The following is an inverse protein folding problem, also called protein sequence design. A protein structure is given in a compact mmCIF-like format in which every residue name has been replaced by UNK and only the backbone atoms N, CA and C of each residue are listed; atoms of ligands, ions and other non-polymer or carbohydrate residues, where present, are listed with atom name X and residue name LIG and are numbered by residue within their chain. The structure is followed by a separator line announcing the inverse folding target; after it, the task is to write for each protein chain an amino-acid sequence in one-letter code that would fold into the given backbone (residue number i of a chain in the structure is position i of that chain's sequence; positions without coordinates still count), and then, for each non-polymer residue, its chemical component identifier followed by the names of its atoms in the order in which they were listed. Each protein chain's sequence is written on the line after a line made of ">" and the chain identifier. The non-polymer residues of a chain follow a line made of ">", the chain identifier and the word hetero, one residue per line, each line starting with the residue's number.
data_IF_665831602741
#
_entry.id   IF_665831602741
#
_cell.length_a   1.000
_cell.length_b   1.000
_cell.length_c   1.000
_cell.angle_alpha   90.00
_cell.angle_beta   90.00
_cell.angle_gamma   90.00
#
_symmetry.space_group_name_H-M   'P 1'
#
loop_
_entity.id
_entity.type
_entity.pdbx_description
1 polymer ?
#
# COMPACT_ATOMS: atom_id res chain seq x y z
N UNK A 1 15.49 -3.27 13.00
CA UNK A 1 15.64 -3.58 14.21
C UNK A 1 15.63 -5.38 14.10
N UNK A 2 15.54 -6.16 15.37
CA UNK A 2 15.26 -7.25 14.78
C UNK A 2 13.72 -7.91 15.13
N UNK A 3 12.52 -7.06 15.41
CA UNK A 3 11.39 -7.23 15.59
C UNK A 3 10.65 -6.52 13.81
N UNK A 4 11.54 -5.80 13.12
CA UNK A 4 11.33 -5.11 12.28
C UNK A 4 11.17 -6.23 11.14
N UNK A 5 12.19 -6.64 11.02
CA UNK A 5 12.68 -8.30 10.26
C UNK A 5 11.82 -9.38 10.51
N UNK A 6 11.38 -9.94 11.60
CA UNK A 6 10.59 -10.41 12.49
C UNK A 6 9.36 -10.41 11.57
N UNK A 7 8.89 -9.47 11.52
CA UNK A 7 7.51 -8.73 10.74
C UNK A 7 7.82 -8.88 9.42
N UNK A 8 8.28 -8.52 9.03
CA UNK A 8 8.62 -8.56 7.24
C UNK A 8 8.98 -10.09 7.25
N UNK A 9 9.49 -10.94 7.57
CA UNK A 9 9.43 -12.29 7.31
C UNK A 9 8.27 -13.19 7.59
N UNK A 10 7.07 -12.58 8.39
CA UNK A 10 6.19 -13.49 8.60
C UNK A 10 5.23 -12.58 7.53
N UNK A 11 5.25 -11.36 7.00
CA UNK A 11 4.12 -11.02 5.91
C UNK A 11 4.06 -11.26 4.50
N UNK A 12 2.72 -11.91 4.19
CA UNK A 12 2.82 -12.29 3.30
C UNK A 12 2.64 -11.17 1.95
N UNK A 13 2.06 -10.23 2.18
CA UNK A 13 2.08 -8.87 1.54
C UNK A 13 2.87 -7.80 2.66
N UNK A 14 3.26 -6.60 1.72
CA UNK A 14 3.77 -5.98 2.31
C UNK A 14 3.90 -4.55 1.72
N UNK A 15 3.43 -4.18 2.79
CA UNK A 15 3.09 -2.40 1.96
C UNK A 15 3.65 -1.35 2.12
N UNK A 16 4.53 -0.49 1.02
CA UNK A 16 5.14 0.55 1.87
C UNK A 16 4.79 2.00 0.98
N UNK A 17 3.74 2.92 1.75
CA UNK A 17 3.31 4.00 1.74
C UNK A 17 4.34 5.16 1.26
N UNK A 18 4.81 6.22 0.08
CA UNK A 18 5.58 6.95 0.18
C UNK A 18 4.39 8.27 -0.45
N UNK A 19 4.74 9.04 -0.26
CA UNK A 19 4.06 10.67 -1.04
C UNK A 19 5.22 11.00 -2.20
N UNK A 20 4.12 11.85 -2.52
CA UNK A 20 4.58 12.53 -4.03
C UNK A 20 5.88 13.08 -4.31
N UNK A 21 6.79 12.81 -3.27
CA UNK A 21 8.38 13.47 -3.33
C UNK A 21 9.09 13.26 -3.69
N UNK A 22 10.47 13.54 -4.31
CA UNK A 22 11.99 12.73 -4.59
C UNK A 22 12.61 12.74 -3.32
N UNK A 23 12.15 13.47 -1.68
CA UNK A 23 12.67 12.84 -0.74
C UNK A 23 12.15 11.38 -0.33
N UNK A 24 10.61 11.91 -0.25
CA UNK A 24 9.62 10.25 -0.20
C UNK A 24 10.21 9.37 -0.53
N UNK A 25 11.15 9.15 -1.58
CA UNK A 25 11.96 8.26 -2.73
C UNK A 25 13.55 7.15 -1.91
N UNK A 26 13.79 8.11 -0.69
CA UNK A 26 14.67 7.98 0.13
C UNK A 26 14.73 6.71 1.00
N UNK A 27 13.53 6.82 1.29
CA UNK A 27 12.90 5.47 1.81
C UNK A 27 13.23 4.01 1.11
N UNK A 28 13.31 4.15 -0.17
CA UNK A 28 13.45 3.05 -1.10
C UNK A 28 15.12 3.13 -1.52
N UNK A 29 15.88 4.24 -2.29
CA UNK A 29 16.69 4.48 -2.74
C UNK A 29 16.98 6.18 -2.85
N UNK A 30 18.42 6.22 -2.55
CA UNK A 30 18.75 7.50 -2.77
C UNK A 30 19.16 7.95 -4.54
N UNK A 31 18.33 8.67 -4.53
CA UNK A 31 17.86 9.26 -6.09
C UNK A 31 18.44 10.71 -6.81
N UNK A 32 19.20 10.54 -8.08
CA UNK A 32 19.81 11.84 -8.38
C UNK A 32 18.90 12.71 -9.13
N UNK A 33 18.04 13.52 -8.83
CA UNK A 33 16.47 14.34 -9.46
C UNK A 33 17.26 15.03 -11.01
N UNK A 34 18.65 15.01 -11.05
CA UNK A 34 18.72 15.77 -11.86
C UNK A 34 18.84 14.69 -13.20
N UNK A 35 19.38 13.49 -13.11
CA UNK A 35 19.52 11.98 -14.36
C UNK A 35 18.75 11.78 -14.00
N UNK A 36 17.73 11.21 -12.98
CA UNK A 36 16.63 10.17 -13.15
C UNK A 36 17.00 9.28 -12.59
N UNK A 37 18.35 8.72 -12.02
CA UNK A 37 18.93 7.28 -12.01
C UNK A 37 19.12 7.61 -10.89
N UNK A 38 18.41 6.11 -10.09
CA UNK A 38 19.07 5.59 -8.12
C UNK A 38 20.60 5.42 -8.29
N UNK A 39 21.43 5.79 -6.95
CA UNK A 39 22.73 5.67 -6.38
C UNK A 39 22.58 4.44 -5.83
N UNK A 40 21.77 4.30 -4.99
CA UNK A 40 21.69 3.23 -3.66
C UNK A 40 20.70 2.95 -3.10
N UNK A 41 20.66 1.82 -3.05
CA UNK A 41 19.32 1.14 -2.34
C UNK A 41 19.52 1.73 -0.61
N UNK A 42 18.26 2.02 -0.27
CA UNK A 42 18.22 2.50 1.36
C UNK A 42 18.42 0.98 2.09
N UNK A 43 19.18 1.50 3.61
CA UNK A 43 18.97 0.17 4.48
C UNK A 43 17.39 -0.35 4.24
N UNK A 44 16.63 0.28 4.21
CA UNK A 44 15.39 -0.81 4.44
C UNK A 44 15.11 -1.23 3.10
N UNK A 45 15.22 -0.77 1.85
CA UNK A 45 15.39 -1.79 0.77
C UNK A 45 15.81 -3.00 0.37
N UNK A 46 17.15 -3.03 0.99
CA UNK A 46 18.42 -3.77 1.35
C UNK A 46 17.98 -4.96 2.58
N UNK A 47 17.09 -4.43 3.30
CA UNK A 47 16.13 -5.28 4.17
C UNK A 47 15.46 -5.91 3.72
N UNK A 48 14.37 -5.50 3.27
CA UNK A 48 13.29 -6.70 2.32
C UNK A 48 13.67 -7.27 1.25
N UNK A 49 14.43 -6.84 0.50
CA UNK A 49 15.27 -7.58 -0.48
C UNK A 49 15.43 -8.91 0.03
N UNK A 50 16.22 -8.95 1.33
CA UNK A 50 17.04 -9.67 1.88
C UNK A 50 16.21 -10.83 2.39
N UNK A 51 14.96 -10.23 2.94
CA UNK A 51 13.85 -11.04 3.66
C UNK A 51 12.96 -11.84 2.69
N UNK A 52 13.12 -11.46 1.19
CA UNK A 52 12.14 -11.90 0.31
C UNK A 52 13.40 -12.85 -0.40
N UNK A 53 14.31 -12.70 -0.55
CA UNK A 53 15.52 -14.05 -1.08
C UNK A 53 15.49 -14.69 0.03
N UNK A 54 15.71 -14.50 1.67
CA UNK A 54 15.51 -15.62 2.40
C UNK A 54 14.00 -16.69 2.48
N UNK A 55 12.81 -15.59 2.28
CA UNK A 55 11.44 -16.86 2.23
C UNK A 55 11.51 -17.80 1.03
N UNK A 56 11.84 -17.27 0.40
CA UNK A 56 12.25 -17.78 -1.07
C UNK A 56 12.76 -19.11 -1.10
N UNK A 57 14.17 -19.06 -0.64
CA UNK A 57 15.10 -20.17 -0.37
C UNK A 57 14.06 -20.90 0.87
N UNK A 58 13.63 -20.76 1.88
CA UNK A 58 13.17 -21.77 2.59
C UNK A 58 11.50 -22.49 2.71
N UNK A 59 10.79 -21.28 2.06
CA UNK A 59 9.25 -21.57 1.98
C UNK A 59 9.15 -21.84 0.30
N UNK A 60 10.09 -21.52 -0.60
CA UNK A 60 9.43 -21.29 -1.98
C UNK A 60 8.31 -20.35 -2.35
N UNK A 61 8.42 -19.30 -1.51
CA UNK A 61 7.51 -18.03 -1.96
C UNK A 61 7.98 -17.16 -1.34
N UNK A 62 7.81 -15.78 -2.05
CA UNK A 62 8.07 -14.53 -1.53
C UNK A 62 7.28 -13.56 -1.15
N UNK A 63 7.78 -12.65 -0.34
CA UNK A 63 6.60 -11.53 0.23
C UNK A 63 6.15 -10.89 -0.88
N UNK A 64 4.89 -10.43 -1.07
CA UNK A 64 4.30 -9.69 -2.47
C UNK A 64 4.59 -7.98 -1.72
N UNK A 65 5.93 -7.31 -2.57
CA UNK A 65 6.22 -5.82 -2.01
C UNK A 65 5.37 -5.32 -2.80
N UNK A 66 4.84 -4.02 -2.10
CA UNK A 66 3.84 -3.37 -2.60
C UNK A 66 3.85 -1.89 -2.26
N UNK A 67 4.63 -1.09 -3.06
CA UNK A 67 4.91 0.72 -2.98
C UNK A 67 3.19 1.01 -3.14
N UNK A 68 2.96 2.29 -2.69
CA UNK A 68 1.49 2.67 -2.54
C UNK A 68 1.81 3.86 -2.64
N UNK A 69 1.39 4.97 -3.41
CA UNK A 69 1.70 6.51 -3.85
C UNK A 69 0.88 6.99 -2.66
N UNK A 70 0.74 7.83 -1.47
CA UNK A 70 -0.07 8.18 -1.39
C UNK A 70 -0.20 9.90 -1.07
N UNK A 71 -1.51 10.79 -0.89
CA UNK A 71 -1.72 12.28 -1.28
C UNK A 71 -0.87 13.06 -2.49
N UNK A 72 -1.69 12.03 -3.28
CA UNK A 72 -1.49 12.30 -4.93
C UNK A 72 -1.88 13.61 -4.95
N UNK A 73 -1.28 14.77 -5.71
CA UNK A 73 -1.33 16.06 -6.17
C UNK A 73 -2.87 15.61 -6.88
N UNK A 74 -3.44 16.69 -7.14
CA UNK A 74 -4.68 16.53 -7.82
C UNK A 74 -3.94 17.40 -9.78
N UNK A 75 -2.23 17.97 -9.46
CA UNK A 75 -2.17 18.10 -10.76
C UNK A 75 -0.93 17.14 -11.33
N UNK A 76 -1.91 16.17 -11.67
CA UNK A 76 -1.28 14.97 -12.14
C UNK A 76 0.14 15.34 -13.71
N UNK A 77 0.03 16.34 -13.50
CA UNK A 77 1.11 16.61 -15.19
C UNK A 77 2.10 17.95 -14.79
N UNK A 78 2.33 17.75 -13.23
CA UNK A 78 4.02 18.12 -13.29
C UNK A 78 5.14 18.14 -13.76
N UNK A 79 6.30 18.18 -14.25
CA UNK A 79 7.47 17.77 -14.47
C UNK A 79 7.82 16.84 -13.95
N UNK A 80 7.81 17.24 -12.32
CA UNK A 80 8.29 16.22 -10.92
C UNK A 80 7.28 15.31 -11.04
N UNK A 81 6.07 15.14 -10.82
CA UNK A 81 5.41 14.03 -11.06
C UNK A 81 5.49 12.84 -12.05
N UNK A 82 5.81 13.30 -13.10
CA UNK A 82 6.24 12.28 -14.89
C UNK A 82 8.04 11.82 -14.13
N UNK A 83 8.41 12.83 -14.06
CA UNK A 83 9.88 12.04 -13.53
C UNK A 83 10.05 11.14 -12.58
N UNK A 84 9.01 11.81 -11.19
CA UNK A 84 9.21 10.90 -10.18
C UNK A 84 8.44 9.23 -10.49
N UNK A 85 7.82 9.71 -11.24
CA UNK A 85 6.52 8.01 -12.23
C UNK A 85 7.73 7.16 -12.72
N UNK A 86 8.60 7.68 -13.32
CA UNK A 86 9.14 7.13 -14.24
C UNK A 86 10.65 6.49 -13.17
N UNK A 87 11.21 7.01 -12.40
CA UNK A 87 12.22 6.55 -10.90
C UNK A 87 11.31 5.84 -10.20
N UNK A 88 10.34 5.75 -9.81
CA UNK A 88 9.32 4.80 -9.24
C UNK A 88 9.72 3.29 -9.91
N UNK A 89 8.79 3.51 -11.35
CA UNK A 89 8.85 2.15 -12.14
C UNK A 89 10.41 1.39 -12.97
N UNK A 90 11.19 2.38 -12.68
CA UNK A 90 12.97 1.84 -12.06
C UNK A 90 12.93 1.13 -11.31
N UNK A 91 12.90 1.76 -10.21
CA UNK A 91 13.49 1.28 -8.98
C UNK A 91 12.10 -0.19 -9.07
N UNK A 92 10.72 -0.42 -9.34
CA UNK A 92 10.22 -1.45 -9.33
C UNK A 92 10.63 -2.36 -9.88
N UNK A 93 11.49 -2.23 -11.07
CA UNK A 93 12.44 -3.31 -11.68
C UNK A 93 13.44 -3.91 -11.25
N UNK A 94 13.99 -2.94 -10.41
CA UNK A 94 15.01 -3.52 -9.80
C UNK A 94 15.13 -3.65 -8.53
N UNK A 95 13.97 -3.50 -7.80
CA UNK A 95 13.34 -4.35 -6.41
C UNK A 95 12.59 -5.17 -6.64
N UNK A 96 12.15 -5.41 -8.20
CA UNK A 96 10.79 -6.49 -7.74
C UNK A 96 9.79 -6.34 -7.33
N UNK A 97 9.25 -5.07 -7.14
CA UNK A 97 7.97 -4.63 -6.21
C UNK A 97 6.96 -4.09 -7.16
N UNK A 98 5.95 -3.85 -6.45
CA UNK A 98 4.99 -3.66 -7.37
C UNK A 98 4.85 -2.96 -7.01
N UNK A 99 3.73 -1.51 -7.71
CA UNK A 99 3.02 -0.44 -7.67
C UNK A 99 1.60 -0.32 -7.63
N UNK A 100 0.83 -0.07 -6.58
CA UNK A 100 -0.30 0.03 -6.56
C UNK A 100 -0.51 1.43 -7.17
N UNK A 101 -2.32 1.61 -6.99
CA UNK A 101 -3.02 2.85 -7.73
C UNK A 101 -2.45 3.41 -5.80
N UNK A 102 -2.51 5.05 -6.67
CA UNK A 102 -2.27 5.76 -5.01
C UNK A 102 -3.28 6.15 -4.78
N UNK A 103 -3.31 6.83 -3.32
CA UNK A 103 -4.09 7.49 -2.91
C UNK A 103 -4.51 9.08 -2.92
N UNK A 104 -5.41 9.84 -3.58
CA UNK A 104 -5.03 11.10 -3.50
C UNK A 104 -5.23 12.06 -1.67
N UNK A 105 -4.81 13.57 -1.63
CA UNK A 105 -4.43 14.08 -0.84
C UNK A 105 -6.21 14.86 -1.07
N UNK A 106 -6.85 14.11 -0.06
CA UNK A 106 -8.16 14.67 0.11
C UNK A 106 -8.35 15.13 1.55
N UNK A 107 -9.31 16.50 1.61
CA UNK A 107 -9.83 16.63 2.90
C UNK A 107 -11.26 15.82 4.13
N UNK A 108 -11.63 15.48 2.97
CA UNK A 108 -12.64 14.28 3.65
C UNK A 108 -11.92 13.18 4.06
N UNK A 109 -10.52 12.53 4.31
CA UNK A 109 -9.89 11.66 4.80
C UNK A 109 -9.89 11.92 6.51
N UNK A 110 -9.76 13.37 6.84
CA UNK A 110 -9.54 14.20 7.46
C UNK A 110 -10.71 14.34 8.72
N UNK A 111 -11.77 14.68 7.63
CA UNK A 111 -13.58 14.68 8.32
C UNK A 111 -13.60 12.86 8.75
N UNK A 112 -13.42 12.19 8.12
CA UNK A 112 -13.83 10.73 8.68
C UNK A 112 -13.28 10.57 10.05
N UNK A 113 -12.10 10.79 10.00
CA UNK A 113 -11.13 10.37 11.49
C UNK A 113 -11.82 10.71 12.87
N UNK A 114 -12.45 12.19 13.22
CA UNK A 114 -12.73 12.65 14.23
C UNK A 114 -14.47 11.80 14.68
N UNK A 115 -14.99 11.56 13.96
CA UNK A 115 -16.24 10.61 13.83
C UNK A 115 -16.20 9.25 13.54
N UNK A 116 -14.63 8.84 13.98
CA UNK A 116 -14.61 7.27 13.55
C UNK A 116 -14.88 6.63 12.73
N UNK A 117 -15.24 7.00 11.10
CA UNK A 117 -15.11 6.55 10.03
C UNK A 117 -14.19 5.89 9.73
N UNK A 118 -13.92 5.87 8.06
CA UNK A 118 -13.19 5.58 7.06
C UNK A 118 -14.27 5.88 5.83
N UNK A 119 -12.89 5.82 4.84
CA UNK A 119 -13.70 5.89 3.06
C UNK A 119 -14.47 4.55 3.32
N UNK A 120 -14.44 3.25 3.44
CA UNK A 120 -15.41 2.08 3.59
C UNK A 120 -16.80 1.92 4.02
N UNK A 121 -16.54 2.67 5.33
CA UNK A 121 -17.63 2.56 6.11
C UNK A 121 -19.05 3.41 5.35
N UNK A 122 -20.25 2.51 5.34
CA UNK A 122 -21.24 3.69 5.33
C UNK A 122 -21.66 4.69 5.93
N UNK A 123 -22.03 5.50 5.11
CA UNK A 123 -21.90 7.01 5.46
C UNK A 123 -23.73 7.75 4.45
N UNK A 124 -24.33 8.28 5.28
CA UNK A 124 -25.43 9.25 4.70
C UNK A 124 -25.43 10.71 4.95
N UNK A 125 -26.41 11.34 4.81
CA UNK A 125 -26.56 13.04 5.34
C UNK A 125 -26.44 12.60 6.95
N UNK A 126 -26.95 11.61 7.30
CA UNK A 126 -27.41 11.59 9.23
C UNK A 126 -25.97 11.30 9.78
N UNK A 127 -24.87 11.15 9.26
CA UNK A 127 -23.75 10.36 9.81
C UNK A 127 -22.90 11.23 9.69
N UNK A 128 -23.18 11.93 8.37
CA UNK A 128 -21.93 12.88 7.55
C UNK A 128 -22.29 14.32 8.17
N UNK A 129 -24.08 14.52 8.86
CA UNK A 129 -24.47 15.79 9.30
C UNK A 129 -24.74 17.09 8.09
N UNK A 130 -24.26 16.26 6.41
CA UNK A 130 -24.49 16.92 5.37
C UNK A 130 -24.44 15.84 4.41
N UNK A 131 -24.90 16.11 3.39
CA UNK A 131 -25.10 15.57 1.90
C UNK A 131 -23.67 14.96 1.71
N UNK A 132 -23.64 13.60 1.42
CA UNK A 132 -22.43 12.97 1.13
C UNK A 132 -22.35 13.40 -0.57
N UNK A 133 -20.79 14.34 -0.72
CA UNK A 133 -20.73 14.61 -1.99
C UNK A 133 -19.56 13.97 -3.09
N UNK A 134 -19.07 14.39 -3.90
CA UNK A 134 -18.59 13.74 -5.18
C UNK A 134 -17.15 13.28 -4.72
N UNK A 135 -16.46 14.16 -3.09
CA UNK A 135 -15.24 14.14 -3.06
C UNK A 135 -15.42 12.60 -2.11
N UNK A 136 -16.76 12.58 -1.23
CA UNK A 136 -16.91 11.33 -0.25
C UNK A 136 -16.76 10.07 -1.43
N UNK A 137 -17.19 9.88 -2.08
CA UNK A 137 -17.19 8.69 -3.40
C UNK A 137 -16.35 8.38 -4.01
N UNK A 138 -15.30 9.64 -4.42
CA UNK A 138 -14.29 9.28 -4.68
C UNK A 138 -12.79 8.85 -3.80
N UNK A 139 -13.20 9.48 -3.01
CA UNK A 139 -12.24 8.66 -1.86
C UNK A 139 -12.89 7.28 -1.80
N UNK A 140 -14.23 6.60 -0.95
CA UNK A 140 -14.35 5.52 -1.04
C UNK A 140 -13.84 4.84 -2.59
N UNK A 141 -14.07 5.21 -3.80
CA UNK A 141 -13.32 4.38 -5.33
C UNK A 141 -12.22 3.87 -4.69
N UNK A 142 -11.01 5.28 -4.33
CA UNK A 142 -9.90 5.30 -4.46
C UNK A 142 -9.18 4.11 -3.47
N UNK A 143 -9.63 3.91 -2.25
CA UNK A 143 -9.61 3.13 -1.09
C UNK A 143 -9.84 1.27 -2.04
N UNK A 144 -11.23 1.61 -2.41
CA UNK A 144 -11.33 0.24 -2.72
C UNK A 144 -10.38 -0.60 -3.49
N UNK A 145 -9.96 0.69 -4.79
CA UNK A 145 -9.20 0.21 -5.82
C UNK A 145 -7.79 -0.21 -5.57
N UNK A 146 -7.52 0.69 -3.89
CA UNK A 146 -6.71 0.52 -3.37
C UNK A 146 -6.37 -0.86 -2.76
N UNK A 147 -7.30 -1.33 -1.95
CA UNK A 147 -7.18 -3.09 -1.24
C UNK A 147 -7.60 -4.04 -2.67
N UNK A 148 -8.29 -3.65 -3.86
CA UNK A 148 -8.09 -4.63 -5.10
C UNK A 148 -7.09 -4.80 -5.49
N UNK A 149 -6.36 -3.92 -5.51
CA UNK A 149 -4.51 -3.88 -6.22
C UNK A 149 -4.24 -4.64 -5.52
N UNK A 150 -4.04 -4.66 -3.83
CA UNK A 150 -3.61 -5.55 -2.72
C UNK A 150 -3.68 -7.05 -3.17
N UNK A 151 -4.30 -7.43 -3.82
CA UNK A 151 -4.45 -8.81 -4.05
C UNK A 151 -4.27 -9.74 -2.21
N UNK A 152 -5.35 -8.89 -1.31
CA UNK A 152 -5.30 -10.39 0.02
C UNK A 152 -5.81 -10.85 -0.14
N UNK A 153 -5.60 -12.41 0.46
CA UNK A 153 -6.32 -13.38 0.15
C UNK A 153 -7.03 -13.28 0.75
N UNK A 154 -9.12 -14.12 0.10
CA UNK A 154 -9.88 -14.36 0.89
C UNK A 154 -10.05 -14.72 2.11
N UNK A 155 -10.21 -13.58 3.08
CA UNK A 155 -10.76 -14.00 4.50
C UNK A 155 -12.06 -14.84 4.71
N UNK A 156 -12.63 -14.52 3.44
CA UNK A 156 -13.94 -15.27 3.92
C UNK A 156 -14.03 -16.68 3.59
N UNK A 157 -13.22 -17.69 3.28
CA UNK A 157 -12.91 -19.09 3.01
C UNK A 157 -12.70 -19.74 4.64
N UNK A 158 -12.53 -19.39 5.73
CA UNK A 158 -12.99 -20.03 7.18
C UNK A 158 -14.23 -20.02 7.91
N UNK A 159 -15.16 -20.06 7.39
CA UNK A 159 -16.45 -20.47 7.94
C UNK A 159 -17.35 -21.25 7.45
N UNK A 160 -16.66 -22.68 7.09
CA UNK A 160 -17.52 -23.73 6.36
C UNK A 160 -17.14 -24.69 6.58
N UNK A 161 -17.21 -25.48 7.76
CA UNK A 161 -17.44 -27.04 8.06
C UNK A 161 -16.14 -27.47 8.69
N UNK A 162 -16.46 -27.17 10.19
CA UNK A 162 -15.59 -27.99 10.92
C UNK A 162 -17.20 -28.45 12.06
N UNK A 163 -17.72 -29.55 11.19
CA UNK A 163 -18.64 -30.46 11.85
C UNK A 163 -18.38 -31.09 12.78
N UNK A 164 -18.29 -30.72 14.12
CA UNK A 164 -18.75 -31.81 15.26
C UNK A 164 -19.37 -32.42 15.00
N UNK A 165 -19.30 -33.81 14.69
CA UNK A 165 -20.32 -35.29 15.16
C UNK A 165 -20.14 -35.64 16.31
N UNK A 166 -21.30 -35.35 16.68
CA UNK A 166 -21.16 -35.51 18.22
C UNK A 166 -22.19 -36.90 18.31
N UNK A 167 -21.43 -38.17 18.56
CA UNK A 167 -22.11 -38.98 18.29
C UNK A 167 -22.93 -39.70 19.42
N UNK A 168 -24.25 -39.85 18.95
CA UNK A 168 -25.51 -40.08 20.07
C UNK A 168 -25.39 -41.17 20.38
N UNK A 169 -25.43 -41.44 21.57
CA UNK A 169 -25.40 -43.59 22.14
C UNK A 169 -26.34 -43.40 22.71
#
# INVERSE_FOLDING_TARGET
>A
TYRQRLAHKMADTLVTPINGSFVDLDVIAEVDPYNDVYKSFSPYARTVSRVREERMKSEGKTIDWVIVRNRLSSLHSSRNEIKLTKVVRMLSRALEFRIADGVSERVVFREFFPIGLTALDEFDAHVLGTAPTMSHLAARQEIRQLIANLNLPDTNRKSGDDGLRVPVS
#
